data_IF_933324553062
#
_entry.id   IF_933324553062
#
_cell.length_a   1.000
_cell.length_b   1.000
_cell.length_c   1.000
_cell.angle_alpha   90.00
_cell.angle_beta   90.00
_cell.angle_gamma   90.00
#
_symmetry.space_group_name_H-M   'P 1'
#
loop_
_entity.id
_entity.type
_entity.pdbx_description
1 polymer ?
#
# COMPACT_ATOMS: atom_id res chain seq x y z
N UNK A 1 23.33 -14.24 -4.66
CA UNK A 1 22.86 -15.13 -3.72
C UNK A 1 21.63 -14.09 -2.77
N UNK A 2 20.54 -14.67 -2.52
CA UNK A 2 19.39 -13.59 -1.44
C UNK A 2 19.80 -14.47 -0.06
N UNK A 3 18.88 -14.89 0.28
CA UNK A 3 18.76 -16.02 1.64
C UNK A 3 19.67 -16.98 2.06
N UNK A 4 19.79 -17.68 3.00
CA UNK A 4 20.30 -18.66 3.92
C UNK A 4 19.45 -19.47 3.67
N UNK A 5 18.21 -19.19 5.06
CA UNK A 5 16.99 -19.69 5.70
C UNK A 5 16.02 -18.54 5.79
N UNK A 6 14.89 -18.55 5.73
CA UNK A 6 13.69 -17.67 5.93
C UNK A 6 12.66 -18.50 6.76
N UNK A 7 12.65 -17.72 8.17
CA UNK A 7 11.88 -17.71 9.71
C UNK A 7 10.48 -17.23 9.38
N UNK A 8 9.58 -17.45 9.86
CA UNK A 8 8.66 -16.72 10.28
C UNK A 8 8.81 -16.87 12.05
N UNK A 9 8.90 -15.75 12.57
CA UNK A 9 8.65 -15.56 14.27
C UNK A 9 7.27 -15.23 14.68
N UNK A 10 6.85 -15.24 15.72
CA UNK A 10 5.88 -14.49 16.53
C UNK A 10 6.44 -13.57 17.40
N UNK A 11 5.51 -12.49 17.66
CA UNK A 11 6.29 -11.27 18.60
C UNK A 11 6.67 -11.48 19.67
N UNK A 12 6.96 -12.81 20.50
CA UNK A 12 7.97 -13.30 21.31
C UNK A 12 9.26 -13.65 20.73
N UNK A 13 9.23 -13.88 19.21
CA UNK A 13 10.55 -14.63 19.24
C UNK A 13 10.36 -15.91 18.64
N UNK A 14 9.48 -16.68 18.98
CA UNK A 14 9.54 -18.16 18.86
C UNK A 14 9.51 -18.37 17.13
N UNK A 15 10.11 -19.79 16.59
CA UNK A 15 9.77 -19.51 15.39
C UNK A 15 8.86 -20.29 15.08
N UNK A 16 7.44 -19.93 14.37
CA UNK A 16 5.91 -20.53 14.13
C UNK A 16 6.46 -21.66 12.83
N UNK A 17 7.62 -21.32 11.54
CA UNK A 17 7.80 -22.03 10.83
C UNK A 17 9.30 -21.74 10.20
N UNK A 18 10.23 -22.45 9.47
CA UNK A 18 11.26 -22.24 9.60
C UNK A 18 11.28 -22.99 7.68
N UNK A 19 12.22 -22.31 6.74
CA UNK A 19 12.83 -23.17 5.79
C UNK A 19 14.26 -23.03 5.30
N UNK A 20 15.11 -24.08 5.67
CA UNK A 20 16.40 -24.11 4.82
C UNK A 20 16.51 -23.91 3.56
N UNK A 21 17.54 -23.27 2.86
CA UNK A 21 17.50 -23.52 1.17
C UNK A 21 19.02 -23.72 0.60
N UNK A 22 20.21 -23.45 1.61
CA UNK A 22 21.24 -23.35 1.77
C UNK A 22 22.33 -24.49 2.22
N UNK A 23 22.07 -24.53 3.60
CA UNK A 23 22.45 -25.04 5.07
C UNK A 23 23.77 -24.30 5.24
N UNK A 24 24.10 -23.09 4.71
CA UNK A 24 25.23 -22.68 5.11
C UNK A 24 25.27 -21.11 6.31
N UNK A 25 23.90 -21.41 7.20
CA UNK A 25 23.93 -20.50 8.10
C UNK A 25 23.20 -21.86 9.27
N UNK A 26 24.00 -21.56 10.61
CA UNK A 26 22.83 -22.32 11.36
C UNK A 26 21.61 -21.69 11.78
N UNK A 27 20.60 -23.11 12.29
CA UNK A 27 19.35 -22.76 12.42
C UNK A 27 19.37 -22.13 13.57
N UNK A 28 20.12 -22.59 14.44
CA UNK A 28 20.23 -21.91 15.92
C UNK A 28 20.31 -20.65 16.23
N UNK A 29 21.49 -19.68 15.21
CA UNK A 29 21.25 -18.51 15.06
C UNK A 29 19.98 -17.27 15.15
N UNK A 30 18.74 -17.85 14.85
CA UNK A 30 17.92 -16.96 14.96
C UNK A 30 17.38 -16.68 16.38
N UNK A 31 17.71 -17.24 17.22
CA UNK A 31 17.81 -17.00 18.82
C UNK A 31 18.18 -15.83 19.50
N UNK A 32 19.11 -15.14 18.48
CA UNK A 32 20.01 -13.78 18.83
C UNK A 32 19.11 -12.86 18.47
N UNK A 33 18.02 -13.25 16.97
CA UNK A 33 17.94 -12.20 16.36
C UNK A 33 16.75 -11.05 17.18
N UNK A 34 16.03 -11.55 18.23
CA UNK A 34 15.18 -10.75 19.34
C UNK A 34 16.22 -10.14 20.00
N UNK A 35 17.06 -10.61 20.80
CA UNK A 35 17.82 -9.97 22.12
C UNK A 35 18.66 -8.87 21.22
N UNK A 36 19.09 -9.01 20.11
CA UNK A 36 19.57 -7.80 19.56
C UNK A 36 18.41 -6.83 18.95
N UNK A 37 17.46 -6.89 18.41
CA UNK A 37 16.27 -6.33 17.82
C UNK A 37 16.17 -5.54 19.26
N UNK A 38 15.52 -5.94 20.49
CA UNK A 38 15.43 -5.19 21.46
C UNK A 38 16.50 -4.21 22.04
N UNK A 39 17.52 -4.82 21.99
CA UNK A 39 18.60 -3.76 22.34
C UNK A 39 18.85 -2.82 21.48
N UNK A 40 18.87 -2.82 20.17
CA UNK A 40 18.65 -1.77 19.24
C UNK A 40 17.85 -0.65 19.19
N UNK A 41 16.48 -1.60 19.66
CA UNK A 41 15.23 -0.71 19.88
C UNK A 41 15.46 0.42 21.34
N UNK A 42 16.10 -0.25 22.05
CA UNK A 42 16.32 0.70 23.16
C UNK A 42 17.58 1.62 23.28
N UNK A 43 18.58 1.28 22.47
CA UNK A 43 19.41 2.46 21.85
C UNK A 43 18.78 3.08 20.93
N UNK A 44 17.55 3.18 20.44
CA UNK A 44 17.19 4.15 18.95
C UNK A 44 18.08 3.94 17.51
N UNK A 45 18.44 2.99 17.53
CA UNK A 45 19.40 2.24 16.45
C UNK A 45 19.06 1.38 15.48
N UNK A 46 17.29 1.21 15.82
CA UNK A 46 16.61 0.06 14.97
C UNK A 46 16.90 -0.09 13.79
N UNK A 47 17.19 -1.15 13.36
CA UNK A 47 17.90 -1.13 11.58
C UNK A 47 17.26 -2.48 11.51
N UNK A 48 17.01 -2.25 9.83
CA UNK A 48 16.14 -3.46 9.08
C UNK A 48 17.17 -4.83 8.75
N UNK A 49 17.95 -4.15 9.01
CA UNK A 49 19.48 -5.06 8.74
C UNK A 49 20.40 -5.78 10.25
N UNK A 50 19.88 -6.53 11.16
CA UNK A 50 20.80 -7.09 12.35
C UNK A 50 22.12 -7.60 11.65
N UNK A 51 22.84 -7.83 12.58
CA UNK A 51 24.32 -8.30 12.43
C UNK A 51 24.42 -9.21 13.82
N UNK A 52 25.20 -10.61 13.90
CA UNK A 52 25.59 -11.45 14.99
C UNK A 52 27.21 -12.09 14.39
N UNK A 53 27.94 -11.82 14.78
CA UNK A 53 29.29 -12.13 13.62
C UNK A 53 29.14 -12.49 12.44
N UNK A 54 29.05 -13.20 11.83
CA UNK A 54 29.38 -13.49 9.84
C UNK A 54 27.76 -13.09 9.32
N UNK A 55 26.78 -13.57 10.54
CA UNK A 55 26.01 -13.83 9.69
C UNK A 55 24.72 -12.38 10.04
N UNK A 56 23.79 -12.27 8.58
CA UNK A 56 23.28 -11.03 8.76
C UNK A 56 21.53 -11.27 9.08
N UNK A 57 20.61 -10.59 9.87
CA UNK A 57 19.36 -10.80 9.51
C UNK A 57 18.92 -9.65 8.84
N UNK A 58 17.88 -10.15 7.88
CA UNK A 58 17.34 -9.01 7.23
C UNK A 58 15.27 -9.52 7.42
N UNK A 59 15.21 -8.59 8.08
CA UNK A 59 13.58 -8.69 8.68
C UNK A 59 12.52 -8.05 8.24
N UNK A 60 11.31 -7.95 8.16
CA UNK A 60 10.34 -6.92 8.34
C UNK A 60 9.29 -7.40 9.12
N UNK A 61 8.53 -6.50 9.72
CA UNK A 61 6.87 -6.58 10.32
C UNK A 61 5.83 -6.72 9.66
N UNK A 62 5.30 -7.84 9.84
CA UNK A 62 3.58 -7.77 9.33
C UNK A 62 2.48 -8.26 10.40
N UNK A 63 1.87 -7.82 10.75
CA UNK A 63 0.58 -7.87 11.34
C UNK A 63 1.29 -8.40 13.31
N UNK A 64 1.07 -9.37 13.51
CA UNK A 64 2.16 -10.21 14.58
C UNK A 64 3.51 -11.07 14.53
N UNK A 65 3.85 -11.11 12.99
CA UNK A 65 4.55 -11.86 12.91
C UNK A 65 6.07 -11.01 12.32
N UNK A 66 6.95 -11.50 12.45
CA UNK A 66 8.10 -11.48 12.31
C UNK A 66 8.81 -12.39 10.59
N UNK A 67 9.40 -11.53 9.72
CA UNK A 67 9.70 -12.85 8.72
C UNK A 67 11.01 -11.87 8.59
N UNK A 68 12.18 -13.27 9.17
CA UNK A 68 13.34 -13.05 8.54
C UNK A 68 14.40 -14.18 7.86
N UNK A 69 14.94 -13.57 7.20
CA UNK A 69 16.11 -13.32 6.36
C UNK A 69 17.66 -14.16 6.73
N UNK A 70 18.01 -14.97 6.72
CA UNK A 70 19.21 -15.17 7.04
C UNK A 70 20.18 -15.04 6.23
N UNK A 71 21.66 -14.45 6.15
CA UNK A 71 22.86 -14.46 5.35
C UNK A 71 23.82 -14.72 5.76
N UNK A 72 25.19 -15.39 5.63
CA UNK A 72 26.33 -15.57 6.00
C UNK A 72 27.17 -14.71 4.80
N UNK A 73 26.54 -13.92 3.42
CA UNK A 73 27.38 -13.57 2.40
C UNK A 73 27.08 -12.14 2.42
N UNK A 74 27.35 -11.62 1.32
CA UNK A 74 27.05 -9.94 0.73
C UNK A 74 26.29 -10.53 -0.50
N UNK A 75 24.64 -10.65 0.52
CA UNK A 75 23.68 -11.06 -0.67
C UNK A 75 22.80 -9.44 -0.90
N UNK A 76 22.21 -9.60 -1.82
CA UNK A 76 21.54 -8.63 -2.79
C UNK A 76 20.11 -8.24 -1.28
N UNK A 77 20.19 -6.88 -0.45
CA UNK A 77 19.62 -7.14 0.31
C UNK A 77 18.15 -6.36 -0.12
N UNK A 78 18.09 -5.53 -1.43
CA UNK A 78 16.78 -5.55 -2.14
C UNK A 78 15.72 -6.29 -2.86
N UNK A 79 16.70 -7.99 -2.66
CA UNK A 79 16.22 -9.58 -3.53
C UNK A 79 15.46 -9.52 -2.41
N UNK A 80 16.51 -9.81 -0.65
CA UNK A 80 15.73 -10.68 0.02
C UNK A 80 14.57 -9.21 0.72
N UNK A 81 14.63 -8.17 0.79
CA UNK A 81 12.97 -7.33 0.65
C UNK A 81 11.68 -7.66 -0.10
N UNK A 82 12.36 -7.67 -1.37
CA UNK A 82 11.40 -7.15 -2.07
C UNK A 82 10.85 -8.94 -1.81
N UNK A 83 11.46 -10.08 -2.03
CA UNK A 83 11.30 -11.88 -1.47
C UNK A 83 10.40 -11.61 -0.26
N UNK A 84 10.92 -11.24 0.84
CA UNK A 84 9.96 -11.33 1.98
C UNK A 84 8.59 -10.64 1.74
N UNK A 85 8.56 -9.30 0.92
CA UNK A 85 7.07 -8.70 0.70
C UNK A 85 6.34 -9.87 -0.05
N UNK A 86 7.06 -10.14 -1.09
CA UNK A 86 6.18 -11.00 -2.05
C UNK A 86 5.38 -12.11 -1.12
N UNK A 87 6.77 -12.99 0.06
CA UNK A 87 5.64 -14.40 0.81
C UNK A 87 4.67 -13.48 1.19
N UNK A 88 4.87 -12.26 1.96
CA UNK A 88 3.89 -11.51 2.61
C UNK A 88 2.16 -12.13 1.57
N UNK A 89 2.42 -11.35 0.03
CA UNK A 89 1.66 -11.31 -0.49
C UNK A 89 1.16 -12.56 -1.21
N UNK A 90 2.07 -13.29 -1.04
CA UNK A 90 1.04 -14.74 -1.60
C UNK A 90 0.58 -15.39 -0.81
N UNK A 91 1.30 -15.11 0.98
CA UNK A 91 0.23 -16.10 1.93
C UNK A 91 -0.92 -15.38 2.22
N UNK A 92 -1.04 -13.81 2.23
CA UNK A 92 -2.26 -13.25 2.52
C UNK A 92 -3.37 -13.60 0.74
N UNK A 93 -2.72 -14.11 -0.13
CA UNK A 93 -3.74 -14.33 -1.39
C UNK A 93 -4.29 -15.50 -1.11
N UNK A 94 -3.33 -16.50 -0.43
CA UNK A 94 -3.69 -18.08 0.15
C UNK A 94 -5.09 -18.01 1.15
N UNK A 95 -4.89 -17.20 2.19
CA UNK A 95 -5.21 -17.36 3.67
C UNK A 95 -6.22 -15.72 4.12
N UNK A 96 -6.34 -15.14 2.86
CA UNK A 96 -6.87 -13.82 3.38
C UNK A 96 -6.31 -12.80 4.33
N UNK A 97 -5.99 -13.48 5.16
CA UNK A 97 -5.06 -12.42 6.47
C UNK A 97 -4.11 -13.76 6.80
N UNK A 98 -2.88 -13.07 7.13
CA UNK A 98 -1.63 -12.86 7.95
C UNK A 98 -1.00 -12.83 8.76
N UNK A 99 -1.75 -14.55 9.96
CA UNK A 99 -1.43 -14.10 11.41
C UNK A 99 -0.88 -15.25 12.16
N UNK A 100 -0.61 -15.35 12.93
CA UNK A 100 -0.15 -16.58 13.57
C UNK A 100 -1.20 -17.70 13.83
N UNK A 101 -1.97 -17.91 13.73
CA UNK A 101 -3.07 -18.62 13.36
C UNK A 101 -3.17 -19.28 11.97
N UNK A 102 -3.02 -18.60 10.96
CA UNK A 102 -2.70 -18.48 9.99
C UNK A 102 -2.17 -19.42 9.12
N UNK A 103 -0.44 -19.47 9.95
CA UNK A 103 0.66 -19.92 9.68
C UNK A 103 0.31 -21.36 10.64
N UNK A 104 -0.23 -21.40 11.11
CA UNK A 104 -0.42 -22.85 12.76
C UNK A 104 -1.26 -23.55 11.67
N UNK A 105 -2.30 -23.28 11.15
CA UNK A 105 -3.81 -23.48 11.10
C UNK A 105 -3.11 -24.34 9.24
N UNK A 106 -2.40 -23.98 8.77
CA UNK A 106 -1.87 -24.10 7.49
C UNK A 106 -0.74 -24.65 7.13
N UNK A 107 0.01 -25.35 8.18
CA UNK A 107 1.49 -25.01 8.01
C UNK A 107 2.01 -26.15 7.03
N UNK A 108 1.35 -27.14 6.51
CA UNK A 108 1.08 -27.80 5.15
C UNK A 108 1.37 -27.42 4.25
N UNK A 109 0.58 -26.67 3.64
CA UNK A 109 0.43 -25.33 2.88
C UNK A 109 1.66 -24.60 2.72
N UNK A 110 2.27 -23.91 3.49
CA UNK A 110 2.82 -22.76 4.03
C UNK A 110 4.37 -23.81 3.74
N UNK A 111 4.77 -24.67 4.01
CA UNK A 111 5.92 -25.52 3.31
C UNK A 111 5.59 -25.97 1.91
N UNK A 112 5.02 -26.36 1.73
CA UNK A 112 5.28 -26.50 0.12
C UNK A 112 5.36 -25.24 -0.45
N UNK A 113 4.56 -23.75 0.01
CA UNK A 113 4.81 -22.70 -0.67
C UNK A 113 6.34 -22.41 -0.64
N UNK A 114 6.86 -22.80 0.37
CA UNK A 114 8.09 -22.00 0.63
C UNK A 114 9.15 -23.03 -0.02
N UNK A 115 8.80 -23.98 -0.25
CA UNK A 115 9.56 -24.82 -1.09
C UNK A 115 9.15 -24.34 -2.63
N UNK A 116 8.22 -24.04 -3.31
CA UNK A 116 7.89 -23.44 -4.57
C UNK A 116 8.45 -22.29 -5.13
N UNK A 117 8.37 -21.40 -3.64
CA UNK A 117 8.85 -19.65 -3.97
C UNK A 117 9.90 -19.76 -4.20
N UNK A 118 11.30 -20.66 -3.48
CA UNK A 118 12.65 -20.29 -3.83
C UNK A 118 13.10 -21.79 -3.65
N UNK A 119 14.31 -21.51 -4.15
CA UNK A 119 15.36 -23.00 -4.77
C UNK A 119 16.66 -22.59 -4.41
N UNK A 120 17.24 -22.99 -3.32
CA UNK A 120 18.48 -22.17 -3.13
C UNK A 120 19.00 -20.79 -3.43
N UNK A 121 18.09 -19.99 -2.59
CA UNK A 121 18.20 -19.02 -2.02
C UNK A 121 18.13 -18.14 -3.46
N UNK A 122 17.47 -18.46 -4.77
CA UNK A 122 16.43 -17.54 -5.58
C UNK A 122 15.28 -18.28 -5.68
N UNK A 123 14.65 -16.50 -5.84
CA UNK A 123 13.10 -16.73 -5.80
C UNK A 123 13.03 -17.24 -7.33
N UNK A 124 11.66 -18.30 -7.21
CA UNK A 124 11.28 -18.89 -8.59
C UNK A 124 10.12 -18.57 -8.47
N UNK A 125 8.82 -19.61 -8.63
CA UNK A 125 7.37 -18.77 -8.74
C UNK A 125 6.70 -18.30 -7.92
N UNK A 126 6.55 -17.00 -7.82
CA UNK A 126 5.40 -15.76 -7.32
C UNK A 126 4.93 -15.37 -7.11
N UNK A 127 4.03 -15.93 -8.71
CA UNK A 127 2.53 -15.60 -8.57
C UNK A 127 1.31 -16.22 -7.79
N UNK A 128 0.92 -16.01 -6.74
CA UNK A 128 0.11 -16.63 -6.23
C UNK A 128 -0.91 -17.30 -7.23
N UNK A 129 -1.98 -16.74 -7.84
CA UNK A 129 -2.87 -17.15 -8.62
C UNK A 129 -2.60 -18.37 -9.55
N UNK A 130 -0.89 -18.97 -9.79
CA UNK A 130 -0.39 -19.43 -10.34
C UNK A 130 -0.14 -20.73 -9.79
N UNK A 131 0.48 -20.77 -8.14
CA UNK A 131 0.93 -21.52 -7.47
C UNK A 131 -0.46 -22.05 -7.10
N UNK A 132 -1.71 -21.53 -7.19
CA UNK A 132 -2.82 -22.03 -6.99
C UNK A 132 -3.73 -23.00 -7.67
N UNK A 133 -2.92 -22.87 -8.77
CA UNK A 133 -3.74 -24.19 -9.58
C UNK A 133 -2.99 -25.28 -9.34
N UNK A 134 -1.92 -25.57 -8.28
CA UNK A 134 -0.97 -26.85 -7.93
C UNK A 134 -0.26 -27.59 -6.64
N UNK A 135 -0.97 -25.87 -5.87
CA UNK A 135 -0.61 -26.15 -4.58
C UNK A 135 -1.78 -25.94 -4.00
N UNK A 136 -2.83 -26.38 -3.63
CA UNK A 136 -4.01 -26.60 -3.37
C UNK A 136 -4.44 -26.75 -1.74
N UNK A 137 -5.43 -26.28 -1.13
CA UNK A 137 -5.65 -25.93 0.24
C UNK A 137 -6.33 -27.21 0.68
N UNK A 138 -7.03 -27.99 -0.24
CA UNK A 138 -8.02 -29.40 -0.51
C UNK A 138 -7.47 -30.09 -0.32
N UNK A 139 -7.69 -30.95 0.71
CA UNK A 139 -6.23 -32.53 0.71
C UNK A 139 -6.88 -33.13 -0.81
N UNK A 140 -6.71 -32.89 -1.64
CA UNK A 140 -7.09 -34.59 -2.53
C UNK A 140 -6.45 -35.77 -1.60
N UNK A 141 -7.70 -36.34 -1.40
CA UNK A 141 -7.43 -38.20 -1.33
C UNK A 141 -6.38 -38.44 -2.33
N UNK A 142 -5.45 -39.32 -1.97
CA UNK A 142 -4.48 -39.73 -2.75
C UNK A 142 -5.26 -40.49 -4.10
N UNK A 143 -5.39 -39.47 -4.87
CA UNK A 143 -5.37 -40.41 -6.43
C UNK A 143 -3.94 -39.76 -7.17
N UNK A 144 -2.99 -40.46 -7.16
CA UNK A 144 -1.84 -40.27 -8.07
C UNK A 144 -1.95 -39.77 -9.08
N UNK A 145 -2.48 -38.20 -9.81
CA UNK A 145 -2.31 -37.51 -11.12
C UNK A 145 -1.41 -36.75 -10.44
N UNK A 146 -0.17 -37.00 -10.69
CA UNK A 146 0.72 -35.87 -10.50
C UNK A 146 0.24 -34.62 -10.92
N UNK A 147 -0.37 -33.52 -10.11
CA UNK A 147 -0.41 -32.41 -10.13
C UNK A 147 0.07 -31.64 -11.37
N UNK A 148 -0.27 -32.11 -12.61
CA UNK A 148 0.64 -31.02 -13.59
C UNK A 148 1.13 -30.06 -13.71
N UNK A 149 2.45 -29.51 -13.58
CA UNK A 149 2.99 -28.21 -13.49
C UNK A 149 2.39 -27.46 -14.52
N UNK A 150 1.49 -26.62 -14.15
CA UNK A 150 1.23 -25.53 -15.78
C UNK A 150 2.23 -24.99 -16.31
N UNK A 151 1.95 -25.24 -17.77
CA UNK A 151 2.61 -24.58 -18.53
C UNK A 151 2.90 -23.59 -18.41
N UNK A 152 2.04 -22.46 -17.58
CA UNK A 152 2.23 -20.99 -17.44
C UNK A 152 3.74 -20.87 -16.35
N UNK A 153 3.94 -21.94 -15.83
CA UNK A 153 5.22 -21.49 -15.26
C UNK A 153 6.37 -21.36 -15.60
N UNK A 154 6.96 -22.04 -16.98
CA UNK A 154 7.44 -22.48 -17.80
C UNK A 154 7.38 -21.14 -19.02
N UNK A 155 5.98 -20.71 -19.29
CA UNK A 155 5.75 -19.94 -20.17
C UNK A 155 6.71 -18.35 -19.69
N UNK A 156 7.09 -17.95 -21.02
CA UNK A 156 7.26 -15.95 -21.66
C UNK A 156 5.68 -15.33 -20.72
N UNK A 157 4.77 -15.80 -20.52
CA UNK A 157 3.89 -15.43 -20.28
C UNK A 157 3.47 -16.01 -18.52
N UNK A 158 4.42 -15.97 -17.69
CA UNK A 158 3.77 -16.44 -16.35
C UNK A 158 2.75 -16.02 -15.81
N UNK A 159 2.25 -14.95 -15.41
CA UNK A 159 1.07 -14.51 -14.89
C UNK A 159 -0.25 -14.59 -15.11
N UNK A 160 -0.84 -15.63 -16.24
CA UNK A 160 -2.03 -15.87 -16.82
C UNK A 160 -1.97 -16.86 -17.51
N UNK A 161 -2.52 -17.88 -17.15
CA UNK A 161 -3.12 -19.10 -17.61
C UNK A 161 -4.13 -19.48 -18.59
N UNK A 162 -3.63 -20.23 -20.07
CA UNK A 162 -4.35 -20.44 -21.10
C UNK A 162 -5.63 -20.92 -20.94
N UNK A 163 -7.19 -20.65 -21.58
CA UNK A 163 -8.64 -21.42 -21.73
C UNK A 163 -9.21 -20.86 -20.73
N UNK A 164 -8.52 -19.97 -19.91
CA UNK A 164 -9.69 -18.71 -19.52
C UNK A 164 -10.94 -18.82 -20.37
N UNK A 165 -12.19 -18.33 -19.34
CA UNK A 165 -13.67 -18.37 -20.12
C UNK A 165 -14.29 -17.81 -19.12
N UNK A 166 -14.71 -16.37 -19.75
CA UNK A 166 -15.92 -15.77 -18.79
C UNK A 166 -17.06 -15.52 -20.18
N UNK A 167 -18.77 -15.80 -19.14
CA UNK A 167 -19.79 -15.38 -20.10
C UNK A 167 -19.58 -13.94 -20.03
N UNK A 168 -19.32 -13.09 -19.89
CA UNK A 168 -19.04 -11.71 -20.37
C UNK A 168 -17.77 -11.11 -20.24
N UNK A 169 -17.20 -10.73 -20.92
CA UNK A 169 -15.95 -9.86 -21.20
C UNK A 169 -15.77 -8.35 -20.58
N UNK A 170 -15.16 -8.68 -19.04
CA UNK A 170 -15.04 -6.97 -19.08
C UNK A 170 -14.22 -6.80 -18.47
N UNK A 171 -13.92 -5.35 -18.05
CA UNK A 171 -12.59 -4.77 -17.50
C UNK A 171 -12.75 -3.45 -17.31
N UNK A 172 -12.41 -3.55 -15.99
CA UNK A 172 -12.61 -2.47 -14.81
C UNK A 172 -11.50 -1.76 -14.74
N UNK A 173 -11.12 -0.67 -15.17
CA UNK A 173 -9.80 0.18 -14.51
C UNK A 173 -10.47 1.38 -13.46
N UNK A 174 -9.57 1.10 -12.14
CA UNK A 174 -9.74 1.98 -11.16
C UNK A 174 -8.28 3.01 -11.20
N UNK A 175 -8.54 4.18 -11.50
CA UNK A 175 -7.59 5.33 -11.39
C UNK A 175 -7.88 5.79 -10.02
N UNK A 176 -6.99 5.58 -9.14
CA UNK A 176 -7.00 6.09 -7.90
C UNK A 176 -5.57 6.93 -7.65
N UNK A 177 -5.53 8.24 -6.94
CA UNK A 177 -5.18 9.42 -6.79
C UNK A 177 -4.81 9.53 -5.27
N UNK A 178 -3.86 9.22 -4.39
CA UNK A 178 -3.24 9.23 -3.25
C UNK A 178 -2.73 10.42 -3.30
N UNK A 179 -3.28 11.27 -2.55
CA UNK A 179 -2.08 12.56 -1.89
C UNK A 179 -1.59 12.75 -0.84
N UNK A 180 0.08 13.17 -1.06
CA UNK A 180 0.46 13.47 0.09
C UNK A 180 0.50 14.69 0.20
N UNK A 181 0.43 15.19 1.32
CA UNK A 181 0.65 17.32 1.48
C UNK A 181 1.80 16.76 2.78
N UNK A 182 2.59 17.80 2.96
CA UNK A 182 3.20 18.34 4.20
C UNK A 182 2.80 19.86 4.52
N UNK A 183 1.84 20.05 5.32
CA UNK A 183 1.88 22.06 5.53
C UNK A 183 2.58 22.06 6.93
N UNK A 184 3.35 22.93 6.75
CA UNK A 184 4.19 23.74 8.15
C UNK A 184 3.35 24.29 8.68
N UNK A 185 3.77 25.18 10.13
CA UNK A 185 2.87 25.30 10.72
C UNK A 185 2.52 26.78 10.92
N UNK A 186 3.16 27.38 9.91
CA UNK A 186 2.97 28.61 9.30
C UNK A 186 1.82 28.74 7.92
N UNK A 187 1.29 27.44 7.55
CA UNK A 187 0.52 27.03 6.56
C UNK A 187 1.04 27.12 5.16
N UNK A 188 2.27 27.38 4.88
CA UNK A 188 2.84 26.85 3.30
C UNK A 188 3.10 25.17 3.59
N UNK A 189 2.67 24.95 2.60
CA UNK A 189 2.87 23.71 1.92
C UNK A 189 4.49 23.48 1.68
N UNK A 190 4.95 22.28 2.20
CA UNK A 190 6.13 21.71 2.43
C UNK A 190 6.50 20.86 1.06
N UNK A 191 5.86 19.90 1.04
CA UNK A 191 5.48 19.04 0.32
C UNK A 191 4.40 18.93 -0.37
N UNK A 192 4.33 18.13 -1.83
CA UNK A 192 3.02 17.76 -2.35
C UNK A 192 3.34 17.12 -3.41
N UNK A 193 2.97 15.85 -3.07
CA UNK A 193 3.30 14.60 -4.02
C UNK A 193 1.73 13.90 -4.68
N UNK A 194 1.60 14.28 -5.74
CA UNK A 194 0.42 12.79 -5.98
C UNK A 194 0.89 11.11 -6.15
N UNK A 195 0.64 10.25 -5.41
CA UNK A 195 1.22 8.97 -6.15
C UNK A 195 -0.33 8.43 -6.56
N UNK A 196 -0.06 7.65 -7.59
CA UNK A 196 -1.32 7.46 -8.77
C UNK A 196 -1.25 5.56 -8.87
N UNK A 197 -1.74 5.24 -8.89
CA UNK A 197 -2.30 3.55 -9.14
C UNK A 197 -3.35 3.61 -10.02
N UNK A 198 -2.97 2.75 -11.41
CA UNK A 198 -3.71 2.10 -11.99
C UNK A 198 -4.27 0.32 -11.69
N UNK A 199 -5.38 0.30 -11.09
CA UNK A 199 -5.85 -1.20 -10.54
C UNK A 199 -6.97 -1.82 -11.92
N UNK A 200 -6.27 -2.87 -12.21
CA UNK A 200 -7.43 -3.35 -13.25
C UNK A 200 -8.14 -4.82 -12.65
N UNK A 201 -9.55 -4.81 -12.71
CA UNK A 201 -10.22 -6.24 -12.66
C UNK A 201 -10.81 -6.41 -13.92
N UNK A 202 -9.91 -7.20 -14.79
CA UNK A 202 -10.19 -8.20 -16.15
C UNK A 202 -10.80 -9.45 -15.59
N UNK A 203 -11.73 -9.60 -16.22
CA UNK A 203 -12.39 -10.92 -16.55
C UNK A 203 -13.24 -11.11 -18.02
N UNK A 204 -11.48 -11.86 -18.65
CA UNK A 204 -11.68 -11.64 -19.93
C UNK A 204 -10.94 -12.81 -20.75
N UNK A 205 -11.87 -13.71 -21.75
CA UNK A 205 -11.69 -14.87 -22.27
C UNK A 205 -10.06 -15.19 -22.92
N UNK A 206 -9.22 -16.27 -22.91
CA UNK A 206 -8.12 -16.12 -23.75
C UNK A 206 -7.01 -15.31 -23.36
N UNK A 207 -6.40 -15.27 -24.27
CA UNK A 207 -4.89 -14.44 -24.01
C UNK A 207 -4.78 -13.00 -24.84
N UNK A 208 -5.93 -12.20 -24.08
CA UNK A 208 -5.56 -11.04 -25.08
C UNK A 208 -4.60 -9.68 -24.76
N UNK A 209 -4.82 -9.58 -26.05
CA UNK A 209 -3.60 -8.13 -25.83
C UNK A 209 -3.67 -6.90 -25.42
N UNK A 210 -3.50 -6.27 -24.40
CA UNK A 210 -4.59 -5.23 -23.99
C UNK A 210 -3.52 -4.01 -24.37
N UNK A 211 -3.66 -2.77 -24.56
CA UNK A 211 -2.83 -1.58 -24.98
C UNK A 211 -3.73 -0.63 -24.27
N UNK A 212 -3.57 0.02 -23.19
CA UNK A 212 -3.86 1.27 -22.70
C UNK A 212 -3.44 2.82 -23.34
N UNK A 213 -4.10 3.66 -23.71
CA UNK A 213 -3.82 4.80 -24.04
C UNK A 213 -4.34 5.58 -22.70
N UNK A 214 -2.99 6.35 -22.63
CA UNK A 214 -2.90 7.62 -20.94
C UNK A 214 -3.08 8.97 -21.78
N UNK A 215 -3.33 10.35 -21.68
CA UNK A 215 -3.08 11.71 -21.77
C UNK A 215 -1.81 12.09 -21.58
N UNK A 216 -0.65 11.11 -22.03
CA UNK A 216 1.09 11.97 -21.55
C UNK A 216 1.45 12.50 -22.37
N UNK A 217 2.14 13.64 -21.49
CA UNK A 217 2.48 14.60 -22.27
C UNK A 217 3.56 14.24 -22.94
N UNK A 218 4.41 12.99 -22.75
CA UNK A 218 5.40 13.03 -24.13
C UNK A 218 5.20 12.40 -25.02
N UNK A 219 4.28 11.12 -24.66
CA UNK A 219 3.50 11.00 -26.18
C UNK A 219 2.66 12.16 -26.60
N UNK A 220 1.79 13.06 -26.34
CA UNK A 220 1.64 14.06 -27.22
C UNK A 220 2.40 14.88 -27.83
N UNK A 221 3.53 15.23 -27.17
CA UNK A 221 4.48 15.78 -28.07
C UNK A 221 4.92 14.71 -29.17
N UNK A 222 5.35 13.72 -29.15
CA UNK A 222 5.83 12.82 -30.42
C UNK A 222 4.68 12.87 -31.35
N UNK A 223 3.24 13.05 -30.89
CA UNK A 223 2.38 12.81 -32.05
C UNK A 223 2.23 14.24 -32.24
N UNK A 224 2.99 14.90 -32.12
CA UNK A 224 1.99 16.85 -32.44
C UNK A 224 0.61 17.34 -32.21
N UNK A 225 0.51 16.69 -31.07
CA UNK A 225 -1.49 17.14 -30.29
C UNK A 225 -0.80 17.80 -29.07
N UNK A 226 -0.41 18.65 -29.20
CA UNK A 226 0.04 19.54 -28.22
C UNK A 226 -1.41 20.50 -27.24
N UNK A 227 -2.51 20.07 -28.29
CA UNK A 227 -3.24 20.97 -27.56
C UNK A 227 -3.99 19.88 -26.90
N UNK A 228 -4.06 20.23 -25.75
CA UNK A 228 -5.10 19.52 -24.40
C UNK A 228 -4.46 19.20 -23.03
N UNK A 229 -4.85 18.90 -21.95
CA UNK A 229 -4.79 18.95 -21.03
C UNK A 229 -4.01 17.84 -20.74
N UNK A 230 -2.75 17.53 -20.54
CA UNK A 230 -1.83 16.35 -20.56
C UNK A 230 -1.13 16.14 -19.27
N UNK A 231 -0.79 15.13 -18.88
CA UNK A 231 -0.11 14.74 -17.72
C UNK A 231 1.20 14.68 -17.75
N UNK A 232 2.26 15.21 -17.22
CA UNK A 232 3.69 14.67 -16.82
C UNK A 232 3.85 14.33 -15.72
N UNK A 233 4.36 12.77 -15.73
CA UNK A 233 4.55 11.88 -15.11
C UNK A 233 6.09 11.23 -14.84
N UNK A 234 6.63 11.98 -13.37
CA UNK A 234 7.63 11.78 -13.02
C UNK A 234 8.54 10.48 -13.27
N UNK A 235 7.80 9.54 -12.77
CA UNK A 235 8.45 8.51 -12.27
C UNK A 235 6.93 7.69 -12.31
N UNK A 236 7.06 5.92 -13.38
CA UNK A 236 5.59 5.19 -13.57
C UNK A 236 6.56 4.25 -13.68
N UNK A 237 6.04 2.87 -13.24
CA UNK A 237 6.63 1.56 -12.38
C UNK A 237 5.09 1.19 -12.79
N UNK A 238 5.66 -0.66 -13.45
CA UNK A 238 4.74 -1.71 -14.55
C UNK A 238 4.88 -2.46 -14.06
N UNK A 239 3.79 -3.09 -13.93
CA UNK A 239 3.39 -4.49 -13.58
C UNK A 239 4.20 -5.34 -14.78
N UNK A 240 5.25 -6.76 -14.43
CA UNK A 240 5.74 -7.23 -15.17
C UNK A 240 5.13 -7.78 -16.27
N UNK A 241 3.77 -7.63 -16.75
CA UNK A 241 3.12 -7.78 -18.02
C UNK A 241 2.90 -6.95 -19.12
N UNK A 242 3.56 -5.83 -18.85
CA UNK A 242 3.80 -4.56 -19.54
C UNK A 242 5.27 -4.52 -20.49
N UNK A 243 5.13 -4.54 -21.39
CA UNK A 243 6.31 -4.81 -22.38
C UNK A 243 6.73 -3.32 -22.43
N UNK A 244 8.04 -3.23 -21.94
CA UNK A 244 9.01 -1.62 -21.21
C UNK A 244 9.20 -1.56 -22.44
N UNK A 245 9.71 -2.40 -23.18
CA UNK A 245 10.33 -2.17 -24.52
C UNK A 245 9.52 -1.41 -26.29
N UNK A 246 8.49 -1.48 -25.72
CA UNK A 246 7.35 -1.00 -26.56
C UNK A 246 6.85 0.78 -25.90
N UNK A 247 7.02 0.18 -24.61
CA UNK A 247 6.60 1.55 -23.61
C UNK A 247 7.87 2.72 -23.65
N UNK A 248 8.95 2.26 -23.93
CA UNK A 248 10.17 3.05 -24.34
C UNK A 248 9.77 4.10 -25.82
N UNK A 249 9.51 3.18 -26.69
CA UNK A 249 10.27 3.41 -28.52
C UNK A 249 8.68 4.50 -28.69
N UNK A 250 7.66 4.23 -28.06
CA UNK A 250 6.09 4.45 -28.40
C UNK A 250 5.57 5.41 -27.60
N UNK A 251 6.12 5.02 -26.33
CA UNK A 251 4.83 5.46 -24.68
C UNK A 251 3.67 4.73 -25.10
N UNK A 252 3.79 3.38 -25.59
CA UNK A 252 2.45 2.64 -25.61
C UNK A 252 2.47 1.39 -24.85
N UNK A 253 1.32 1.53 -23.54
CA UNK A 253 1.26 0.46 -22.79
C UNK A 253 0.64 -0.63 -23.30
N UNK A 254 0.97 -1.50 -23.54
CA UNK A 254 1.18 -2.64 -24.01
C UNK A 254 1.24 -3.73 -23.39
N UNK A 255 0.28 -4.66 -22.93
CA UNK A 255 0.61 -6.10 -22.16
C UNK A 255 -0.72 -7.37 -22.25
N UNK A 256 -0.14 -8.02 -21.70
CA UNK A 256 -1.22 -9.54 -21.47
C UNK A 256 -1.57 -9.47 -19.50
N UNK A 257 -2.89 -9.40 -19.53
CA UNK A 257 -3.83 -8.45 -18.00
C UNK A 257 -3.42 -10.09 -17.32
N UNK A 258 -3.14 -10.38 -16.02
CA UNK A 258 -3.18 -11.19 -14.99
C UNK A 258 -4.94 -11.17 -14.98
N UNK A 259 -5.72 -12.26 -14.73
CA UNK A 259 -6.83 -12.68 -14.97
C UNK A 259 -7.08 -12.21 -13.05
N UNK A 260 -8.50 -11.65 -13.11
CA UNK A 260 -9.23 -10.79 -11.96
C UNK A 260 -8.01 -9.34 -11.67
N UNK A 261 -7.88 -9.35 -10.36
CA UNK A 261 -7.58 -7.82 -9.90
C UNK A 261 -6.17 -7.94 -9.51
N UNK A 262 -5.43 -6.67 -9.85
CA UNK A 262 -4.00 -6.66 -10.17
C UNK A 262 -3.88 -4.98 -10.40
N UNK A 263 -2.81 -4.63 -9.89
CA UNK A 263 -1.90 -3.70 -10.08
C UNK A 263 -1.45 -2.96 -11.14
N UNK A 264 -1.67 -2.80 -12.26
CA UNK A 264 -0.78 -2.40 -13.71
C UNK A 264 0.03 -1.41 -13.21
N UNK A 265 -0.32 -0.36 -12.85
CA UNK A 265 1.35 0.42 -12.57
C UNK A 265 0.95 1.43 -11.99
N UNK A 266 2.13 2.62 -11.18
CA UNK A 266 2.06 3.25 -10.39
C UNK A 266 2.36 4.43 -10.98
N UNK A 267 2.28 5.21 -10.73
CA UNK A 267 2.83 7.04 -11.07
C UNK A 267 3.14 7.95 -10.00
N UNK A 268 4.53 8.61 -10.27
CA UNK A 268 4.49 10.18 -9.02
C UNK A 268 4.48 11.21 -10.29
N UNK A 269 3.63 11.97 -9.71
CA UNK A 269 3.48 13.07 -10.05
C UNK A 269 3.86 14.47 -8.84
N UNK A 270 4.92 15.09 -8.53
CA UNK A 270 5.47 16.21 -8.16
C UNK A 270 4.66 17.63 -8.84
N UNK A 271 3.66 18.10 -7.95
CA UNK A 271 2.93 19.41 -8.47
C UNK A 271 2.40 19.62 -7.05
N UNK A 272 2.54 21.11 -6.84
CA UNK A 272 2.24 22.13 -6.29
C UNK A 272 0.82 22.42 -6.36
N UNK A 273 -0.01 21.14 -5.62
CA UNK A 273 -1.41 20.95 -5.53
C UNK A 273 -1.92 22.31 -4.53
N UNK A 274 -2.85 23.21 -4.47
CA UNK A 274 -3.12 23.31 -3.62
C UNK A 274 -4.16 22.19 -2.58
N UNK A 275 -4.06 22.39 -1.57
CA UNK A 275 -4.15 21.06 -0.31
C UNK A 275 -5.91 20.93 -0.73
N UNK A 276 -6.30 20.07 -1.10
CA UNK A 276 -8.11 19.76 -1.55
C UNK A 276 -8.98 20.30 0.30
N UNK A 277 -8.43 19.73 1.20
CA UNK A 277 -8.78 19.91 2.01
C UNK A 277 -8.03 20.50 3.52
N UNK A 278 -8.30 22.09 3.33
CA UNK A 278 -7.43 22.79 4.17
C UNK A 278 -7.94 23.13 5.23
N UNK A 279 -6.81 22.49 6.63
CA UNK A 279 -7.20 22.86 7.79
C UNK A 279 -6.80 23.89 8.80
N UNK A 280 -7.43 24.93 9.08
CA UNK A 280 -7.20 25.91 10.11
C UNK A 280 -7.28 25.41 11.57
N UNK A 281 -5.94 25.47 12.36
CA UNK A 281 -6.26 24.79 13.88
C UNK A 281 -5.73 26.35 14.54
N UNK A 282 -6.23 26.42 15.52
CA UNK A 282 -6.01 27.08 16.73
C UNK A 282 -5.75 26.20 17.82
N UNK A 283 -4.66 26.09 18.38
CA UNK A 283 -4.68 25.53 20.01
C UNK A 283 -4.20 26.82 20.95
N UNK A 284 -5.57 26.36 21.68
CA UNK A 284 -4.85 27.79 23.29
C UNK A 284 -5.04 26.52 24.61
N UNK A 285 -3.55 26.74 24.76
CA UNK A 285 -3.37 25.36 26.60
C UNK A 285 -3.37 26.93 27.29
N UNK A 286 -4.17 26.52 28.21
CA UNK A 286 -4.38 27.63 29.75
C UNK A 286 -3.80 26.75 30.37
N UNK A 287 -2.70 26.62 30.97
CA UNK A 287 -1.89 26.06 31.75
C UNK A 287 -2.48 25.48 33.03
N UNK A 288 -2.69 24.43 33.45
CA UNK A 288 -3.24 23.91 35.10
C UNK A 288 -4.83 24.44 34.61
N UNK A 289 -5.71 24.35 34.11
CA UNK A 289 -6.74 24.80 33.61
C UNK A 289 -7.39 23.81 32.36
N UNK A 290 -7.13 24.21 30.94
CA UNK A 290 -7.90 23.57 30.02
C UNK A 290 -7.12 23.77 28.37
N UNK A 291 -7.32 22.88 27.74
CA UNK A 291 -7.13 23.27 26.48
C UNK A 291 -8.29 23.72 25.60
N UNK A 292 -8.57 24.82 24.65
CA UNK A 292 -9.37 24.66 23.83
C UNK A 292 -8.96 24.53 22.49
N UNK A 293 -9.28 23.84 21.35
CA UNK A 293 -9.07 23.73 20.27
C UNK A 293 -10.05 23.87 19.25
N UNK A 294 -9.48 25.15 18.32
CA UNK A 294 -10.93 25.38 17.43
C UNK A 294 -10.37 24.79 15.88
N UNK A 295 -10.61 24.31 15.36
CA UNK A 295 -10.53 23.60 13.76
C UNK A 295 -11.98 23.85 12.64
N UNK A 296 -10.82 24.42 12.14
CA UNK A 296 -11.61 25.10 10.85
C UNK A 296 -11.37 24.26 9.38
N UNK A 297 -12.57 23.16 9.05
CA UNK A 297 -12.04 22.62 7.62
C UNK A 297 -12.75 23.23 6.30
N UNK A 298 -11.67 23.80 5.16
CA UNK A 298 -12.14 24.28 3.98
C UNK A 298 -11.95 23.59 2.77
N UNK A 299 -12.55 23.19 2.04
CA UNK A 299 -13.23 22.21 1.16
C UNK A 299 -12.27 23.05 -0.19
N UNK A 300 -11.07 22.87 -0.70
CA UNK A 300 -10.46 23.36 -1.63
C UNK A 300 -10.50 22.80 -3.32
N UNK A 301 -11.74 22.16 -3.46
CA UNK A 301 -11.87 21.49 -4.78
C UNK A 301 -13.48 21.94 -5.42
N UNK A 302 -13.85 21.29 -6.77
CA UNK A 302 -14.79 21.74 -6.97
C UNK A 302 -16.07 21.53 -6.67
N UNK A 303 -17.03 22.34 -6.44
CA UNK A 303 -18.30 22.51 -5.31
C UNK A 303 -19.07 21.10 -6.19
N UNK A 304 -19.14 21.05 -7.14
CA UNK A 304 -19.56 20.18 -7.75
C UNK A 304 -19.35 18.35 -7.29
N UNK A 305 -18.22 18.33 -6.91
CA UNK A 305 -17.81 17.00 -5.87
C UNK A 305 -17.56 17.22 -4.60
N UNK A 306 -17.77 15.89 -3.88
CA UNK A 306 -17.49 15.69 -2.65
C UNK A 306 -16.97 15.18 -1.95
N UNK A 307 -16.58 15.57 -1.13
CA UNK A 307 -15.31 14.27 -0.22
C UNK A 307 -16.25 13.24 0.86
N UNK A 308 -16.05 12.18 0.77
CA UNK A 308 -16.91 11.20 1.24
C UNK A 308 -15.93 10.52 2.79
N UNK A 309 -16.98 10.23 4.02
CA UNK A 309 -16.04 10.26 4.69
C UNK A 309 -14.58 10.63 5.24
N UNK A 310 -15.14 12.13 5.47
CA UNK A 310 -13.48 12.52 5.31
C UNK A 310 -13.63 12.78 7.30
N UNK A 311 -12.66 12.23 7.47
CA UNK A 311 -12.09 12.23 8.85
C UNK A 311 -10.92 12.96 9.00
N UNK A 312 -11.06 14.18 9.80
CA UNK A 312 -9.84 15.01 10.62
C UNK A 312 -9.24 14.22 11.91
N UNK A 313 -8.02 14.19 12.06
CA UNK A 313 -7.32 13.12 13.03
C UNK A 313 -6.54 14.55 13.84
N UNK A 314 -7.02 15.33 15.14
CA UNK A 314 -6.56 16.45 15.97
C UNK A 314 -5.43 15.83 16.86
N UNK A 315 -4.48 16.15 17.26
CA UNK A 315 -3.36 15.09 18.39
C UNK A 315 -4.41 15.98 19.37
N UNK A 316 -4.48 15.85 20.79
CA UNK A 316 -4.65 16.29 22.03
C UNK A 316 -3.10 15.90 23.28
N UNK A 317 -3.41 16.30 24.69
CA UNK A 317 -2.24 16.39 25.38
C UNK A 317 -2.58 14.73 26.08
N UNK A 318 -1.93 14.14 26.14
CA UNK A 318 -1.86 12.48 26.82
C UNK A 318 -3.24 12.45 27.95
N UNK A 319 -2.52 13.99 28.74
CA UNK A 319 -3.21 14.02 30.30
C UNK A 319 -4.67 15.35 30.21
N UNK A 320 -5.41 15.03 28.73
CA UNK A 320 -6.44 15.80 28.67
C UNK A 320 -7.63 14.86 28.86
N UNK A 321 -8.39 15.62 30.03
CA UNK A 321 -9.75 15.09 30.50
C UNK A 321 -10.98 15.67 29.97
N UNK A 322 -12.33 15.27 30.10
CA UNK A 322 -13.66 15.69 30.37
C UNK A 322 -13.64 16.59 28.87
N UNK A 323 -13.61 15.99 27.69
CA UNK A 323 -14.08 16.75 26.32
C UNK A 323 -14.96 16.49 26.06
N UNK A 324 -15.64 18.19 25.39
CA UNK A 324 -16.22 18.58 25.59
C UNK A 324 -16.61 19.23 23.30
N UNK A 325 -17.11 18.83 22.78
CA UNK A 325 -17.37 19.14 21.59
C UNK A 325 -18.28 20.03 20.84
N UNK A 326 -18.36 21.15 20.08
CA UNK A 326 -19.32 21.56 19.51
C UNK A 326 -18.99 21.48 18.04
N UNK A 327 -19.63 20.51 17.22
CA UNK A 327 -19.39 20.81 15.87
C UNK A 327 -20.57 21.27 15.18
N UNK A 328 -20.08 22.22 13.86
CA UNK A 328 -21.07 22.75 12.85
C UNK A 328 -21.66 21.33 12.17
N UNK A 329 -20.77 20.54 11.55
CA UNK A 329 -21.69 19.54 11.16
C UNK A 329 -20.56 18.34 11.18
N UNK A 330 -20.98 17.10 10.75
CA UNK A 330 -20.08 15.82 11.21
C UNK A 330 -20.21 15.86 13.15
N UNK A 331 -19.60 14.44 13.43
CA UNK A 331 -19.29 14.20 14.74
C UNK A 331 -17.75 13.77 15.50
N UNK A 332 -17.66 14.45 16.28
CA UNK A 332 -16.16 14.42 17.51
C UNK A 332 -16.10 13.58 18.39
N UNK A 333 -15.38 12.76 18.14
CA UNK A 333 -15.11 11.66 19.31
C UNK A 333 -13.48 11.79 19.76
N UNK A 334 -13.45 11.34 21.12
CA UNK A 334 -11.89 11.26 21.56
C UNK A 334 -11.69 9.97 21.77
N UNK A 335 -10.34 10.08 21.56
CA UNK A 335 -9.80 8.68 21.31
C UNK A 335 -8.58 8.59 22.25
N UNK A 336 -8.63 8.13 23.44
CA UNK A 336 -7.50 8.33 25.12
C UNK A 336 -6.29 7.61 24.55
N UNK A 337 -6.62 5.94 23.61
CA UNK A 337 -5.87 4.91 23.55
C UNK A 337 -5.08 5.67 22.43
N UNK A 338 -5.04 6.70 21.31
CA UNK A 338 -4.29 7.28 20.88
C UNK A 338 -3.41 8.61 21.11
N UNK A 339 -3.89 8.91 22.64
CA UNK A 339 -4.41 10.78 22.81
C UNK A 339 -4.40 11.95 21.15
N UNK A 340 -5.92 11.72 20.54
CA UNK A 340 -6.15 12.31 19.16
C UNK A 340 -7.81 12.56 19.67
N UNK A 341 -8.51 13.17 18.96
CA UNK A 341 -10.06 13.86 18.77
C UNK A 341 -10.07 13.43 16.40
N UNK A 342 -10.63 12.25 16.61
CA UNK A 342 -11.33 12.23 15.03
C UNK A 342 -12.60 12.74 15.21
N UNK A 343 -12.28 14.22 14.08
CA UNK A 343 -13.41 14.71 13.61
C UNK A 343 -14.48 13.78 12.18
N UNK A 344 -14.99 13.52 12.42
CA UNK A 344 -15.53 12.50 11.02
C UNK A 344 -17.01 13.41 10.23
N UNK A 345 -17.16 13.54 8.86
CA UNK A 345 -18.07 14.26 8.33
C UNK A 345 -18.56 13.55 6.74
N UNK A 346 -19.63 13.22 7.08
CA UNK A 346 -19.46 11.51 5.92
C UNK A 346 -19.77 12.35 4.79
N UNK A 347 -19.98 13.55 4.31
CA UNK A 347 -20.54 14.53 3.13
C UNK A 347 -19.73 15.43 3.35
N UNK A 348 -18.59 16.53 2.39
CA UNK A 348 -18.04 17.14 3.11
C UNK A 348 -18.15 17.76 0.74
N UNK A 349 -19.11 18.55 1.01
CA UNK A 349 -19.24 19.50 -0.62
C UNK A 349 -18.02 20.49 -0.55
N UNK A 350 -17.51 20.52 -1.94
CA UNK A 350 -16.17 21.18 -2.27
C UNK A 350 -16.89 22.50 -1.98
N UNK A 351 -16.06 23.72 -1.79
CA UNK A 351 -15.83 24.94 -1.53
C UNK A 351 -17.07 25.33 -0.28
N UNK A 352 -17.05 24.29 0.39
CA UNK A 352 -18.03 24.38 1.76
C UNK A 352 -16.68 24.57 3.04
N UNK A 353 -16.83 25.14 3.74
CA UNK A 353 -16.00 24.87 5.55
C UNK A 353 -17.25 24.60 6.40
N UNK A 354 -16.34 23.98 7.35
CA UNK A 354 -17.22 23.43 8.61
C UNK A 354 -16.10 23.96 9.83
N UNK A 355 -16.57 24.06 11.27
CA UNK A 355 -16.03 24.76 12.20
C UNK A 355 -16.04 23.15 13.02
N UNK A 356 -15.36 22.72 14.00
CA UNK A 356 -15.17 22.20 15.20
C UNK A 356 -14.52 22.77 16.48
N UNK A 357 -15.14 22.93 17.61
CA UNK A 357 -14.79 23.70 18.55
C UNK A 357 -14.29 22.40 19.84
N UNK A 358 -13.16 21.79 20.25
CA UNK A 358 -13.06 20.76 21.65
C UNK A 358 -12.45 21.83 22.71
N UNK A 359 -13.02 21.22 23.74
CA UNK A 359 -12.65 21.83 24.81
C UNK A 359 -12.47 20.51 26.21
N UNK A 360 -10.98 20.20 26.45
CA UNK A 360 -10.39 19.78 27.59
C UNK A 360 -9.88 20.13 28.84
N UNK A 361 -10.37 19.08 29.89
CA UNK A 361 -9.67 19.87 31.35
C UNK A 361 -8.15 19.33 30.94
N UNK A 362 -7.31 19.78 31.74
CA UNK A 362 -5.95 20.20 31.75
C UNK A 362 -5.69 19.74 33.19
N UNK A 363 -4.94 18.59 34.24
CA UNK A 363 -4.34 18.37 35.55
C UNK A 363 -3.96 19.62 35.98
N UNK A 364 -4.03 19.94 37.21
CA UNK A 364 -3.17 21.09 37.82
C UNK A 364 -1.22 20.53 38.28
N UNK A 365 -1.34 19.05 37.91
CA UNK A 365 0.52 19.27 37.89
C UNK A 365 0.88 18.62 36.54
N UNK A 366 1.14 19.36 36.22
CA UNK A 366 2.63 19.24 34.88
C UNK A 366 3.42 17.94 34.85
N UNK A 367 3.20 17.17 33.55
CA UNK A 367 3.96 16.37 33.40
C UNK A 367 5.57 16.74 33.36
N UNK A 368 6.43 15.95 33.54
CA UNK A 368 8.26 16.55 33.72
C UNK A 368 8.62 16.32 32.26
N UNK A 369 8.21 15.60 31.51
CA UNK A 369 8.42 14.92 30.05
C UNK A 369 7.62 15.65 29.09
N UNK A 370 8.20 16.33 27.75
CA UNK A 370 8.18 17.26 26.98
C UNK A 370 7.37 16.00 25.61
N UNK A 371 5.74 16.43 25.50
CA UNK A 371 5.32 15.56 24.60
C UNK A 371 5.65 15.80 23.35
N UNK A 372 5.82 14.75 22.32
CA UNK A 372 5.73 15.23 20.95
C UNK A 372 4.59 15.71 20.34
N UNK A 373 5.28 16.81 19.47
CA UNK A 373 3.77 17.16 18.35
C UNK A 373 3.56 17.00 17.11
N UNK A 374 3.11 15.36 17.10
CA UNK A 374 2.64 15.16 15.89
C UNK A 374 1.53 15.89 15.08
N UNK A 375 1.54 16.18 13.49
CA UNK A 375 0.93 16.63 12.96
C UNK A 375 -0.44 16.28 12.89
N UNK A 376 -1.90 16.88 12.67
CA UNK A 376 -3.11 16.90 12.09
C UNK A 376 -2.88 16.14 11.14
N UNK A 377 -3.81 14.66 10.96
CA UNK A 377 -3.83 14.39 9.80
C UNK A 377 -5.34 14.35 9.00
N UNK A 378 -5.67 14.47 7.58
CA UNK A 378 -6.67 14.09 7.36
C UNK A 378 -6.91 13.38 6.25
N UNK A 379 -7.76 12.15 6.68
CA UNK A 379 -7.99 11.11 5.86
C UNK A 379 -9.45 11.27 4.75
N UNK A 380 -9.81 11.26 3.48
CA UNK A 380 -11.14 11.23 2.66
C UNK A 380 -10.93 10.78 1.36
N UNK A 381 -11.77 10.77 0.78
CA UNK A 381 -11.74 10.16 -0.77
C UNK A 381 -13.20 10.94 -1.14
N UNK A 382 -12.83 11.32 -2.36
CA UNK A 382 -13.22 12.06 -3.76
C UNK A 382 -13.81 11.19 -4.75
N UNK A 383 -14.85 10.77 -4.75
CA UNK A 383 -14.89 9.60 -6.33
C UNK A 383 -15.16 10.51 -7.52
N UNK A 384 -15.30 9.98 -8.58
CA UNK A 384 -14.86 10.55 -10.09
C UNK A 384 -14.43 11.90 -10.24
N UNK A 385 -13.02 11.85 -9.33
CA UNK A 385 -11.78 12.97 -9.31
C UNK A 385 -10.92 12.60 -9.71
N UNK A 386 -10.21 13.14 -10.54
CA UNK A 386 -8.58 13.16 -10.88
C UNK A 386 -7.85 15.02 -10.08
N UNK A 387 -6.61 14.77 -9.50
CA UNK A 387 -6.29 16.26 -9.50
C UNK A 387 -4.83 15.92 -10.26
N UNK A 388 -4.31 14.99 -10.76
CA UNK A 388 -3.40 15.35 -11.75
C UNK A 388 -3.79 15.44 -13.35
N UNK A 389 -5.23 15.26 -13.26
CA UNK A 389 -5.89 15.62 -14.79
C UNK A 389 -5.57 14.42 -15.46
N UNK A 390 -4.94 13.28 -14.70
CA UNK A 390 -4.82 11.64 -15.34
C UNK A 390 -6.51 11.63 -16.35
N UNK A 391 -6.61 10.83 -17.53
CA UNK A 391 -7.46 10.76 -18.07
C UNK A 391 -6.77 9.20 -19.46
N UNK A 392 -7.74 8.45 -18.94
CA UNK A 392 -7.89 6.70 -19.73
C UNK A 392 -9.01 7.90 -21.50
N UNK A 393 -7.82 7.41 -22.01
CA UNK A 393 -8.46 7.66 -23.70
C UNK A 393 -8.67 7.07 -24.06
N UNK A 394 -8.11 5.61 -24.49
CA UNK A 394 -8.75 4.36 -24.66
C UNK A 394 -8.16 3.06 -24.17
N UNK A 395 -8.93 2.13 -23.80
CA UNK A 395 -7.98 0.48 -23.55
C UNK A 395 -8.84 -0.20 -24.96
N UNK A 396 -7.39 -0.85 -25.76
CA UNK A 396 -7.96 -1.60 -27.06
C UNK A 396 -7.75 -3.08 -26.67
N UNK A 397 -8.55 -4.16 -26.89
CA UNK A 397 -8.63 -5.22 -26.10
C UNK A 397 -8.55 -5.83 -28.06
N UNK A 398 -7.36 -6.81 -27.60
CA UNK A 398 -6.89 -7.66 -29.13
C UNK A 398 -6.79 -8.85 -28.55
N UNK A 399 -7.68 -10.25 -28.60
CA UNK A 399 -8.16 -11.25 -28.87
C UNK A 399 -7.88 -12.12 -30.70
N UNK A 400 -7.85 -12.95 -30.55
CA UNK A 400 -7.92 -13.88 -31.63
C UNK A 400 -9.36 -14.52 -31.93
N UNK A 401 -9.92 -15.05 -30.59
CA UNK A 401 -11.15 -15.14 -31.45
C UNK A 401 -12.58 -13.54 -31.43
N UNK A 402 -12.07 -12.24 -31.61
CA UNK A 402 -12.50 -11.41 -31.60
C UNK A 402 -13.67 -10.63 -31.22
N UNK A 403 -13.65 -11.49 -29.51
CA UNK A 403 -15.06 -11.03 -29.12
C UNK A 403 -15.46 -9.75 -28.60
N UNK A 404 -16.28 -8.94 -28.30
CA UNK A 404 -16.39 -7.70 -27.87
C UNK A 404 -16.44 -7.64 -26.17
N UNK A 405 -15.22 -6.86 -25.85
CA UNK A 405 -15.36 -6.22 -24.54
C UNK A 405 -16.04 -4.99 -23.79
N UNK A 406 -16.34 -4.51 -22.60
CA UNK A 406 -16.69 -3.87 -22.04
C UNK A 406 -15.64 -2.86 -21.32
N UNK A 407 -15.12 -2.29 -21.57
CA UNK A 407 -14.24 -1.36 -20.64
C UNK A 407 -14.78 -0.05 -19.77
N UNK A 408 -14.40 -0.20 -18.54
CA UNK A 408 -15.28 0.64 -17.67
C UNK A 408 -14.00 1.40 -16.77
N UNK A 409 -14.38 2.87 -16.60
CA UNK A 409 -13.51 3.35 -15.48
C UNK A 409 -13.82 4.39 -14.62
N UNK A 410 -13.64 3.96 -13.79
CA UNK A 410 -13.66 5.33 -12.49
C UNK A 410 -12.48 5.81 -12.15
N UNK A 411 -12.71 6.97 -11.32
CA UNK A 411 -11.59 7.83 -10.65
C UNK A 411 -11.67 7.64 -9.03
N UNK A 412 -10.72 8.03 -8.62
CA UNK A 412 -11.09 8.00 -7.50
C UNK A 412 -9.77 8.77 -6.55
N UNK A 413 -10.13 10.02 -6.25
CA UNK A 413 -8.78 10.59 -5.04
C UNK A 413 -8.92 10.66 -3.66
N UNK A 414 -7.69 9.70 -2.84
CA UNK A 414 -7.85 9.95 -1.43
C UNK A 414 -6.64 10.34 -1.09
N UNK A 415 -6.47 10.19 0.32
CA UNK A 415 -5.67 11.01 1.09
C UNK A 415 -4.61 9.65 1.10
N UNK A 416 -3.19 10.64 1.05
CA UNK A 416 -2.27 9.45 1.28
C UNK A 416 -1.69 10.20 2.84
N UNK A 417 -0.63 10.34 2.78
CA UNK A 417 0.50 10.71 4.01
C UNK A 417 0.05 12.37 3.65
N UNK A 418 -1.35 12.91 4.68
CA UNK A 418 -1.72 14.32 3.76
C UNK A 418 -1.73 14.79 6.03
N UNK A 419 -0.63 15.57 5.81
CA UNK A 419 0.01 15.98 7.19
C UNK A 419 -0.14 17.41 7.09
N UNK A 420 -0.42 18.03 8.13
CA UNK A 420 -0.42 19.64 8.99
C UNK A 420 0.23 19.89 10.24
N UNK A 421 1.50 20.37 10.01
CA UNK A 421 1.98 20.79 11.42
C UNK A 421 1.11 21.84 11.75
N UNK A 422 0.97 21.85 13.31
CA UNK A 422 0.08 22.98 14.04
C UNK A 422 1.43 23.60 14.94
N UNK A 423 0.87 25.24 14.99
CA UNK A 423 1.78 25.73 16.30
C UNK A 423 0.94 25.39 16.79
N UNK A 424 1.58 25.08 18.08
CA UNK A 424 0.95 24.89 19.75
C UNK A 424 2.39 25.30 20.20
#
# INVERSE_FOLDING_TARGET
>A
MSASAVFVLDLKGKVLICRNYKGDVDMVEIDHFLPLLMQQEEEGLLCPVLSHGNVHFLWIKHSNLYLVATTNKNSNASLVYAFLYKIVEVFTGYFKELEEESIQDNFVVVYELLDELMDFGFPQTTDSKILQEYITQEGNKLEVTKTKVPTTVTNAVSWRSEGIKYKKNEVFIDVIESINVLVNANGSVMSSDIVGSIKLKTMLSGMPELRLGLNDRVLFALTGRDKGKTVTMEDVKFHQCVRLSRFENDRTISFIPPDGESELMSYRINTHVKPLIWIESAIEKFSHSRVEIMVKAKGQFKKQSVANNVEVRVPVPSDADSPKFKTSTGHAKYVPEKNLVVWTIKSFPGGKEFLMRAHFGLPSVEKDELEGKPPITVNFEIPYFTVSGIQVRYMKIIEKSGYQALPWVRYITQSGDYQLRTNA
#
